data_IF_942345329200
#
_entry.id   IF_942345329200
#
_cell.length_a   1.000
_cell.length_b   1.000
_cell.length_c   1.000
_cell.angle_alpha   90.00
_cell.angle_beta   90.00
_cell.angle_gamma   90.00
#
_symmetry.space_group_name_H-M   'P 1'
#
loop_
_entity.id
_entity.type
_entity.pdbx_description
1 polymer ?
#
# COMPACT_ATOMS: atom_id res chain seq x y z
N UNK A 1 -15.73 0.66 -74.14
CA UNK A 1 -15.92 0.93 -72.26
C UNK A 1 -14.82 -0.18 -71.87
N UNK A 2 -14.10 0.32 -71.49
CA UNK A 2 -12.69 -0.42 -71.12
C UNK A 2 -13.19 -1.27 -69.60
N UNK A 3 -12.90 -1.98 -69.39
CA UNK A 3 -13.74 -3.09 -68.16
C UNK A 3 -11.95 -3.13 -67.08
N UNK A 4 -11.44 -2.78 -67.84
CA UNK A 4 -9.89 -2.58 -66.92
C UNK A 4 -9.33 -1.68 -66.02
N UNK A 5 -10.65 -0.19 -66.14
CA UNK A 5 -10.27 0.97 -65.42
C UNK A 5 -11.29 1.12 -63.97
N UNK A 6 -12.68 -0.03 -64.25
CA UNK A 6 -13.83 -0.49 -63.41
C UNK A 6 -12.96 -1.26 -62.40
N UNK A 7 -12.31 -2.15 -62.56
CA UNK A 7 -11.49 -2.93 -61.70
C UNK A 7 -10.63 -2.26 -61.07
N UNK A 8 -9.78 -1.58 -61.87
CA UNK A 8 -8.86 -0.48 -60.77
C UNK A 8 -9.38 -0.06 -59.86
N UNK A 9 -10.34 0.71 -60.84
CA UNK A 9 -10.58 1.80 -59.12
C UNK A 9 -11.48 1.13 -58.05
N UNK A 10 -12.07 -0.16 -58.29
CA UNK A 10 -12.56 -1.12 -57.01
C UNK A 10 -11.69 -1.17 -56.76
N UNK A 11 -10.42 -1.61 -56.52
CA UNK A 11 -9.34 -2.75 -56.42
C UNK A 11 -8.78 -1.32 -55.54
N UNK A 12 -8.71 -0.03 -55.96
CA UNK A 12 -7.90 1.16 -55.27
C UNK A 12 -8.38 1.89 -54.27
N UNK A 13 -9.98 1.82 -54.10
CA UNK A 13 -11.08 1.80 -53.09
C UNK A 13 -11.27 1.26 -51.90
N UNK A 14 -10.85 -0.35 -52.15
CA UNK A 14 -10.91 -1.47 -50.72
C UNK A 14 -9.49 -1.45 -50.66
N UNK A 15 -8.63 -1.54 -51.00
CA UNK A 15 -6.97 -1.00 -50.80
C UNK A 15 -7.28 0.53 -49.75
N UNK A 16 -7.34 1.32 -50.37
CA UNK A 16 -7.26 2.44 -49.79
C UNK A 16 -8.59 2.65 -48.58
N UNK A 17 -9.46 1.82 -48.51
CA UNK A 17 -10.46 2.36 -47.21
C UNK A 17 -9.82 0.85 -46.48
N UNK A 18 -9.34 0.15 -46.67
CA UNK A 18 -9.20 -0.87 -45.88
C UNK A 18 -7.62 -0.20 -44.38
N UNK A 19 -6.63 0.16 -45.34
CA UNK A 19 -5.69 0.96 -44.65
C UNK A 19 -6.18 2.10 -43.64
N UNK A 20 -6.97 2.91 -44.35
CA UNK A 20 -7.37 3.87 -43.19
C UNK A 20 -7.74 3.93 -42.11
N UNK A 21 -8.98 2.54 -41.84
CA UNK A 21 -9.48 1.86 -40.85
C UNK A 21 -8.60 0.94 -40.12
N UNK A 22 -7.90 0.24 -40.46
CA UNK A 22 -6.61 -0.38 -39.64
C UNK A 22 -5.62 0.45 -38.93
N UNK A 23 -5.30 1.52 -40.19
CA UNK A 23 -4.35 3.30 -39.33
C UNK A 23 -5.04 3.28 -37.75
N UNK A 24 -6.21 3.66 -38.05
CA UNK A 24 -6.82 4.99 -37.08
C UNK A 24 -7.88 3.68 -35.87
N UNK A 25 -7.51 2.77 -36.33
CA UNK A 25 -7.91 1.05 -34.94
C UNK A 25 -6.20 1.01 -34.24
N UNK A 26 -4.82 1.46 -35.27
CA UNK A 26 -3.83 1.08 -34.47
C UNK A 26 -3.18 2.39 -33.89
N UNK A 27 -3.30 3.01 -34.45
CA UNK A 27 -3.04 4.43 -33.75
C UNK A 27 -4.24 4.86 -32.37
N UNK A 28 -5.39 4.27 -32.40
CA UNK A 28 -6.12 4.24 -31.12
C UNK A 28 -5.89 3.24 -30.09
N UNK A 29 -5.70 1.95 -30.37
CA UNK A 29 -4.81 1.07 -29.42
C UNK A 29 -3.52 1.72 -28.65
N UNK A 30 -2.57 2.82 -29.79
CA UNK A 30 -0.99 3.11 -29.84
C UNK A 30 -1.41 4.30 -28.43
N UNK A 31 -2.43 5.06 -28.70
CA UNK A 31 -2.47 6.19 -27.96
C UNK A 31 -3.38 5.67 -26.73
N UNK A 32 -4.10 4.64 -27.01
CA UNK A 32 -4.49 3.82 -25.53
C UNK A 32 -3.22 3.17 -24.60
N UNK A 33 -2.14 2.83 -25.21
CA UNK A 33 -1.31 2.14 -24.52
C UNK A 33 -0.35 3.13 -23.91
N UNK A 34 0.02 4.24 -24.74
CA UNK A 34 0.64 5.47 -24.43
C UNK A 34 -0.22 6.18 -23.39
N UNK A 35 -1.20 6.50 -23.31
CA UNK A 35 -2.36 7.22 -22.01
C UNK A 35 -2.01 6.36 -20.89
N UNK A 36 -2.19 4.70 -20.94
CA UNK A 36 -2.22 3.94 -19.94
C UNK A 36 -0.84 3.78 -19.16
N UNK A 37 0.42 3.81 -19.86
CA UNK A 37 1.75 3.96 -19.68
C UNK A 37 2.31 4.93 -18.76
N UNK A 38 1.23 6.16 -19.29
CA UNK A 38 1.71 7.11 -18.79
C UNK A 38 0.79 7.14 -17.42
N UNK A 39 -0.22 7.15 -17.12
CA UNK A 39 -0.81 7.20 -15.84
C UNK A 39 -0.66 5.75 -15.13
N UNK A 40 0.44 4.99 -15.36
CA UNK A 40 0.88 3.69 -14.64
C UNK A 40 2.03 4.58 -14.24
N UNK A 41 2.57 5.07 -15.12
CA UNK A 41 4.16 5.27 -14.55
C UNK A 41 4.17 6.92 -13.39
N UNK A 42 2.49 7.74 -13.19
CA UNK A 42 2.29 8.69 -12.55
C UNK A 42 2.05 7.96 -11.11
N UNK A 43 1.21 6.75 -10.81
CA UNK A 43 0.44 6.18 -10.19
C UNK A 43 2.20 5.73 -9.51
N UNK A 44 2.68 4.85 -10.68
CA UNK A 44 4.02 4.11 -9.72
C UNK A 44 4.84 4.75 -9.33
N UNK A 45 5.45 6.24 -9.74
CA UNK A 45 6.22 7.29 -9.07
C UNK A 45 5.59 7.80 -7.64
N UNK A 46 3.83 7.83 -7.45
CA UNK A 46 3.42 8.69 -5.89
C UNK A 46 3.87 7.25 -5.23
N UNK A 47 3.29 5.64 -5.42
CA UNK A 47 3.60 4.78 -4.97
C UNK A 47 5.25 4.41 -3.92
N UNK A 48 5.87 4.56 -5.52
CA UNK A 48 7.14 3.96 -4.76
C UNK A 48 7.75 5.13 -4.35
N UNK A 49 7.73 6.41 -3.98
CA UNK A 49 8.16 7.64 -3.45
C UNK A 49 7.54 6.85 -1.92
N UNK A 50 6.31 6.59 -1.20
CA UNK A 50 5.72 6.56 -0.42
C UNK A 50 6.53 4.40 0.28
N UNK A 51 6.34 4.41 -0.44
CA UNK A 51 7.15 2.54 -0.18
C UNK A 51 8.44 2.95 0.29
N UNK A 52 8.90 3.75 -0.62
CA UNK A 52 10.80 4.10 0.20
C UNK A 52 10.61 4.82 1.46
N UNK A 53 10.10 5.73 1.66
CA UNK A 53 9.59 6.48 2.97
C UNK A 53 9.05 5.48 4.18
N UNK A 54 8.60 4.06 3.62
CA UNK A 54 8.02 2.99 4.90
C UNK A 54 9.48 1.97 5.01
N UNK A 55 9.79 1.83 3.71
CA UNK A 55 11.18 1.03 3.71
C UNK A 55 12.35 1.79 4.22
N UNK A 56 12.40 2.85 4.36
CA UNK A 56 13.31 3.70 5.30
C UNK A 56 13.38 3.62 7.03
N UNK A 57 11.90 3.52 7.42
CA UNK A 57 11.31 3.40 8.61
C UNK A 57 11.91 1.80 9.30
N UNK A 58 11.40 1.46 8.65
CA UNK A 58 11.65 -0.25 9.22
C UNK A 58 12.88 -0.62 8.85
N UNK A 59 13.62 0.04 8.16
CA UNK A 59 15.17 -0.49 7.94
C UNK A 59 15.65 0.36 9.01
N UNK A 60 15.69 1.34 9.57
CA UNK A 60 16.05 1.98 10.63
C UNK A 60 15.92 1.56 11.99
N UNK A 61 14.45 1.02 11.76
CA UNK A 61 13.96 0.42 13.67
C UNK A 61 14.43 -1.08 13.63
N UNK A 62 15.19 -1.69 12.82
CA UNK A 62 15.95 -3.21 12.77
C UNK A 62 16.98 -2.66 13.61
N UNK A 63 18.02 -1.61 13.58
CA UNK A 63 19.20 -0.87 14.37
C UNK A 63 18.64 -1.31 15.67
N UNK A 64 19.70 -2.06 16.30
CA UNK A 64 19.50 -1.90 17.75
C UNK A 64 20.02 -0.67 18.62
N UNK A 65 20.47 0.18 17.75
CA UNK A 65 20.77 1.29 18.48
C UNK A 65 20.04 2.54 18.43
N UNK A 66 19.04 2.59 17.16
CA UNK A 66 18.07 3.54 17.39
C UNK A 66 16.68 3.36 18.72
N UNK A 67 16.29 4.25 18.25
CA UNK A 67 14.60 4.26 19.24
C UNK A 67 13.83 3.86 18.52
N UNK A 68 13.36 2.64 18.86
CA UNK A 68 12.52 2.13 18.86
C UNK A 68 11.23 2.67 18.00
N UNK A 69 10.47 2.18 16.36
CA UNK A 69 9.50 3.16 15.56
C UNK A 69 8.02 3.02 16.65
N UNK A 70 7.99 3.95 16.93
CA UNK A 70 6.54 4.77 17.63
C UNK A 70 5.22 4.91 16.56
N UNK A 71 4.52 3.83 16.34
CA UNK A 71 3.43 4.15 15.31
C UNK A 71 2.06 4.74 15.86
N UNK A 72 1.95 4.75 17.28
CA UNK A 72 0.83 5.58 17.59
C UNK A 72 0.73 7.13 17.96
N UNK A 73 2.30 7.81 17.04
CA UNK A 73 1.75 8.97 16.86
C UNK A 73 1.41 9.56 15.47
N UNK A 74 0.62 10.91 15.32
CA UNK A 74 -0.13 11.14 14.17
C UNK A 74 0.58 11.28 12.95
N UNK A 75 1.76 11.03 12.67
CA UNK A 75 2.38 11.37 11.49
C UNK A 75 2.32 9.72 10.80
N UNK A 76 2.38 8.53 11.50
CA UNK A 76 2.20 7.21 10.93
C UNK A 76 0.95 7.12 10.27
N UNK A 77 0.26 7.62 11.05
CA UNK A 77 -1.56 7.70 10.02
C UNK A 77 -1.78 8.55 8.78
N UNK A 78 -1.05 9.74 8.61
CA UNK A 78 -0.54 10.34 7.41
C UNK A 78 0.00 9.58 6.70
N UNK A 79 1.28 9.17 6.98
CA UNK A 79 1.94 7.95 5.59
C UNK A 79 1.02 7.44 5.16
N UNK A 80 0.37 6.57 5.88
CA UNK A 80 -0.44 5.84 5.83
C UNK A 80 -1.60 6.01 4.71
N UNK A 81 -2.41 6.78 5.36
CA UNK A 81 -3.41 7.42 4.51
C UNK A 81 -2.93 8.32 3.11
N UNK A 82 -1.62 8.74 3.39
CA UNK A 82 -0.88 9.12 1.74
C UNK A 82 -0.79 8.29 0.64
N UNK A 83 -0.44 7.30 1.41
CA UNK A 83 -0.17 5.80 0.44
C UNK A 83 -1.57 4.97 -0.30
N UNK A 84 -2.00 5.35 1.18
CA UNK A 84 -3.87 4.97 0.41
C UNK A 84 -4.51 5.66 -0.64
N UNK A 85 -4.15 7.07 -0.78
CA UNK A 85 -4.61 8.07 -1.51
C UNK A 85 -3.60 7.65 -3.30
N UNK A 86 -2.47 7.16 -2.64
CA UNK A 86 -1.30 7.29 -4.25
C UNK A 86 -2.26 5.61 -4.96
N UNK A 87 -2.68 4.75 -4.07
CA UNK A 87 -2.90 3.55 -4.48
C UNK A 87 -4.72 3.60 -5.33
N UNK A 88 -5.63 4.79 -5.22
CA UNK A 88 -6.93 5.33 -5.88
C UNK A 88 -6.52 5.42 -7.10
N UNK A 89 -4.87 5.54 -7.60
CA UNK A 89 -4.11 6.19 -8.64
C UNK A 89 -4.26 5.05 -9.98
N UNK A 90 -3.67 4.26 -8.87
CA UNK A 90 -3.39 2.91 -9.78
C UNK A 90 -5.04 2.60 -10.87
N UNK A 91 -4.57 2.32 -11.58
CA UNK A 91 -6.11 1.60 -12.89
C UNK A 91 -6.65 0.43 -13.05
N UNK A 92 -5.60 -0.38 -12.69
CA UNK A 92 -5.56 -1.97 -12.73
C UNK A 92 -6.57 -2.80 -11.53
N UNK A 93 -7.50 -2.93 -11.69
CA UNK A 93 -8.28 -3.42 -10.39
C UNK A 93 -7.92 -4.46 -9.25
N UNK A 94 -7.06 -5.70 -9.96
CA UNK A 94 -6.21 -6.35 -9.26
C UNK A 94 -5.03 -5.72 -8.27
N UNK A 95 -4.15 -5.12 -9.72
CA UNK A 95 -2.95 -4.42 -9.03
C UNK A 95 -3.69 -3.68 -7.51
N UNK A 96 -4.81 -3.11 -7.95
CA UNK A 96 -5.25 -2.07 -6.88
C UNK A 96 -5.30 -2.67 -5.48
N UNK A 97 -6.15 -3.79 -5.79
CA UNK A 97 -6.99 -4.75 -4.64
C UNK A 97 -5.82 -4.93 -3.88
N UNK A 98 -4.69 -5.72 -4.70
CA UNK A 98 -3.41 -6.08 -3.47
C UNK A 98 -2.64 -4.77 -3.52
N UNK A 99 -2.16 -3.98 -3.60
CA UNK A 99 -2.13 -2.26 -2.83
C UNK A 99 -2.53 -2.17 -1.98
N UNK A 100 -4.07 -2.25 -1.86
CA UNK A 100 -5.34 -2.04 -0.73
C UNK A 100 -4.57 -3.14 0.44
N UNK A 101 -4.62 -4.35 0.09
CA UNK A 101 -4.38 -5.09 0.82
C UNK A 101 -2.57 -4.80 1.80
N UNK A 102 -1.83 -4.17 1.53
CA UNK A 102 -0.87 -3.65 1.48
C UNK A 102 -1.18 -2.21 2.73
N UNK A 103 -1.91 -1.64 2.39
CA UNK A 103 -2.42 -0.44 2.87
C UNK A 103 -3.43 -1.18 4.33
N UNK A 104 -4.07 -1.97 3.99
CA UNK A 104 -4.57 -2.35 5.34
C UNK A 104 -3.61 -3.03 6.28
N UNK A 105 -2.83 -3.95 5.86
CA UNK A 105 -1.61 -4.22 6.88
C UNK A 105 -0.87 -3.57 7.71
N UNK A 106 -0.47 -2.45 7.20
CA UNK A 106 0.28 -0.87 7.61
C UNK A 106 -0.63 -0.18 8.83
N UNK A 107 -1.84 -0.03 7.99
CA UNK A 107 -3.13 0.12 9.16
C UNK A 107 -3.05 -0.15 10.50
N UNK A 108 -2.94 -2.03 10.31
CA UNK A 108 -3.24 -3.15 11.51
C UNK A 108 -1.72 -2.56 12.68
N UNK A 109 -0.42 -2.56 11.89
CA UNK A 109 0.49 -1.70 12.51
C UNK A 109 0.38 -0.56 13.77
N UNK A 110 -0.01 0.21 12.73
CA UNK A 110 -0.46 1.52 13.50
C UNK A 110 -1.03 1.45 15.32
N UNK A 111 -1.88 0.58 15.18
CA UNK A 111 -2.92 0.35 16.42
C UNK A 111 -2.38 -0.72 17.57
N UNK A 112 -1.35 -0.64 17.72
CA UNK A 112 -0.63 -1.23 18.40
C UNK A 112 0.47 -0.36 19.47
N UNK A 113 -0.07 -0.41 20.45
CA UNK A 113 0.90 0.71 21.21
C UNK A 113 1.73 -0.06 21.76
N UNK A 114 3.40 0.73 22.04
CA UNK A 114 4.33 -0.25 22.06
C UNK A 114 4.89 -0.25 23.59
N UNK A 115 3.81 -1.24 24.37
CA UNK A 115 3.73 -1.40 25.63
C UNK A 115 4.82 -2.28 26.14
N UNK A 116 5.51 -3.38 24.89
CA UNK A 116 6.05 -5.13 25.90
C UNK A 116 6.73 -5.28 24.68
N UNK A 117 8.05 -5.30 24.83
CA UNK A 117 8.84 -6.18 24.29
C UNK A 117 8.41 -7.04 22.76
N UNK A 118 7.88 -5.97 21.82
CA UNK A 118 7.50 -7.09 20.73
C UNK A 118 8.05 -6.45 19.35
N UNK A 119 8.50 -5.09 19.38
CA UNK A 119 9.42 -4.17 18.58
C UNK A 119 9.83 -4.69 17.57
N UNK A 120 10.68 -6.05 17.53
CA UNK A 120 11.36 -6.65 16.27
C UNK A 120 10.10 -7.40 15.81
N UNK A 121 8.80 -7.91 16.37
CA UNK A 121 8.19 -8.40 15.39
C UNK A 121 7.37 -8.02 14.27
N UNK A 122 7.05 -6.74 14.66
CA UNK A 122 6.24 -5.43 14.03
C UNK A 122 7.55 -4.61 12.97
N UNK A 123 8.47 -4.80 13.38
CA UNK A 123 9.38 -4.20 12.27
C UNK A 123 9.60 -5.28 11.49
N UNK A 124 9.92 -6.78 11.38
CA UNK A 124 9.45 -7.75 10.53
C UNK A 124 8.68 -7.93 9.20
N UNK A 125 7.50 -7.67 10.09
CA UNK A 125 6.27 -7.69 9.50
C UNK A 125 6.10 -6.54 8.55
N UNK A 126 6.58 -5.48 8.97
CA UNK A 126 6.62 -3.82 8.45
C UNK A 126 7.77 -4.06 7.07
N UNK A 127 9.01 -4.83 7.26
CA UNK A 127 10.02 -4.87 5.91
C UNK A 127 9.34 -5.81 4.89
N UNK A 128 8.65 -6.84 5.60
CA UNK A 128 8.12 -7.72 4.45
C UNK A 128 6.59 -7.19 3.95
N UNK A 129 6.09 -6.36 4.29
CA UNK A 129 4.99 -6.11 3.57
C UNK A 129 5.47 -5.25 2.38
N UNK A 130 6.83 -4.13 2.99
CA UNK A 130 7.01 -3.41 1.46
C UNK A 130 7.62 -3.79 0.71
N UNK A 131 8.76 -5.39 0.87
CA UNK A 131 8.88 -5.52 -0.19
C UNK A 131 8.54 -6.11 -1.00
N UNK A 132 7.32 -6.76 -0.85
CA UNK A 132 6.63 -7.73 -1.46
C UNK A 132 5.62 -6.25 -2.51
N UNK A 133 5.45 -5.37 -1.52
CA UNK A 133 4.56 -3.84 -2.46
C UNK A 133 5.85 -3.37 -3.48
N UNK A 134 7.36 -3.97 -3.13
CA UNK A 134 7.73 -3.45 -4.33
C UNK A 134 8.15 -4.00 -5.14
N UNK A 135 7.94 -5.22 -5.01
CA UNK A 135 8.00 -6.90 -6.25
C UNK A 135 6.83 -6.10 -7.09
N UNK A 136 5.35 -6.23 -6.51
CA UNK A 136 4.16 -5.85 -7.05
C UNK A 136 4.04 -4.76 -7.82
N UNK A 137 4.66 -3.42 -7.57
CA UNK A 137 4.55 -2.40 -7.76
C UNK A 137 6.01 -2.20 -8.98
N UNK A 138 7.07 -3.06 -9.00
CA UNK A 138 7.98 -3.00 -10.73
C UNK A 138 7.18 -3.89 -11.50
N UNK A 139 5.94 -4.91 -11.32
CA UNK A 139 5.62 -5.89 -11.84
C UNK A 139 4.39 -4.98 -12.56
N UNK A 140 3.77 -3.97 -11.94
CA UNK A 140 2.90 -3.19 -12.17
C UNK A 140 3.36 -1.97 -13.27
N UNK A 141 4.30 -1.40 -13.13
CA UNK A 141 5.05 -0.36 -13.42
C UNK A 141 5.62 -0.56 -15.27
N UNK A 142 6.20 -2.40 -15.27
CA UNK A 142 6.60 -3.02 -16.39
C UNK A 142 5.35 -3.59 -17.19
N UNK A 143 4.28 -3.20 -16.87
CA UNK A 143 3.40 -4.32 -17.53
C UNK A 143 3.17 -5.83 -17.32
N UNK A 144 4.05 -6.57 -16.83
CA UNK A 144 3.92 -7.92 -16.86
C UNK A 144 3.05 -8.29 -15.96
N UNK A 145 3.25 -9.70 -15.76
CA UNK A 145 1.74 -10.35 -14.93
C UNK A 145 1.98 -10.06 -13.64
N UNK A 146 1.17 -9.83 -12.57
CA UNK A 146 1.60 -9.51 -11.11
C UNK A 146 1.87 -10.74 -10.60
N UNK A 147 2.44 -10.93 -9.45
CA UNK A 147 3.06 -12.02 -9.06
C UNK A 147 2.43 -13.07 -8.71
N UNK A 148 1.98 -13.97 -8.09
CA UNK A 148 1.42 -14.77 -7.88
C UNK A 148 0.68 -14.31 -6.29
N UNK A 149 0.30 -14.28 -5.86
CA UNK A 149 -0.32 -14.01 -4.15
C UNK A 149 0.54 -15.21 -3.60
N UNK A 150 1.50 -14.02 -2.64
CA UNK A 150 2.13 -14.95 -1.67
C UNK A 150 1.93 -15.09 -0.52
N UNK A 151 1.89 -16.13 0.14
CA UNK A 151 1.45 -16.80 1.54
C UNK A 151 2.12 -15.78 2.63
N UNK A 152 3.06 -14.79 2.45
CA UNK A 152 3.69 -13.54 3.14
C UNK A 152 2.76 -12.72 3.58
N UNK A 153 2.21 -11.88 2.30
CA UNK A 153 0.83 -10.98 2.85
C UNK A 153 -0.41 -11.80 3.96
N UNK A 154 -0.85 -12.88 3.79
CA UNK A 154 -1.75 -13.65 4.57
C UNK A 154 -0.90 -13.47 5.99
N UNK A 155 0.31 -14.15 5.60
CA UNK A 155 1.17 -14.35 6.95
C UNK A 155 1.39 -12.48 7.95
N UNK A 156 1.83 -12.02 6.97
CA UNK A 156 1.80 -10.72 7.96
C UNK A 156 0.37 -9.85 7.95
N UNK A 157 -0.50 -10.44 7.92
CA UNK A 157 -1.98 -9.41 8.04
C UNK A 157 -2.21 -10.43 9.61
N UNK A 158 -2.20 -12.03 9.16
CA UNK A 158 -2.54 -12.67 10.24
C UNK A 158 -1.83 -12.40 11.90
N UNK A 159 -0.40 -11.89 11.25
CA UNK A 159 0.63 -11.81 12.56
C UNK A 159 0.19 -10.39 13.32
N UNK A 160 -0.02 -9.70 12.24
CA UNK A 160 -0.24 -8.00 12.59
C UNK A 160 -1.71 -8.03 13.51
N UNK A 161 -2.98 -9.14 12.70
CA UNK A 161 -4.39 -8.79 13.75
C UNK A 161 -3.71 -9.82 15.43
N UNK A 162 -3.16 -10.88 15.09
CA UNK A 162 -2.41 -11.33 16.45
C UNK A 162 -2.06 -10.13 17.24
N UNK A 163 -1.20 -9.85 17.06
CA UNK A 163 0.12 -9.00 17.88
C UNK A 163 -0.66 -7.84 18.09
N UNK A 164 -1.68 -6.84 17.28
CA UNK A 164 -2.74 -6.11 17.66
C UNK A 164 -3.73 -6.39 18.75
N UNK A 165 -4.38 -7.88 18.89
CA UNK A 165 -5.11 -8.28 19.96
C UNK A 165 -4.61 -8.49 20.87
N UNK A 166 -3.33 -9.32 21.34
CA UNK A 166 -2.51 -9.11 22.39
C UNK A 166 -2.09 -8.04 23.11
N UNK A 167 -1.69 -6.75 22.46
CA UNK A 167 -1.43 -5.52 23.11
C UNK A 167 -2.62 -5.09 23.50
N UNK A 168 -3.92 -4.68 22.83
CA UNK A 168 -5.21 -4.38 23.19
C UNK A 168 -5.65 -4.92 24.90
N UNK A 169 -5.23 -6.37 24.80
CA UNK A 169 -5.17 -7.13 25.71
C UNK A 169 -4.12 -6.63 27.14
N UNK A 170 -3.00 -6.71 26.58
CA UNK A 170 -2.14 -5.91 27.94
C UNK A 170 -2.29 -4.66 28.09
N UNK A 171 -2.65 -3.77 27.51
CA UNK A 171 -3.49 -2.02 27.53
C UNK A 171 -4.69 -1.95 28.64
N UNK A 172 -5.49 -3.29 28.31
CA UNK A 172 -6.33 -2.65 28.70
C UNK A 172 -5.89 -3.50 30.73
N UNK A 173 -5.76 -4.51 30.73
CA UNK A 173 -4.65 -5.11 31.96
C UNK A 173 -3.96 -4.01 32.60
N UNK A 174 -2.91 -3.02 32.22
CA UNK A 174 -2.38 -2.55 32.75
C UNK A 174 -3.14 -1.13 33.09
N UNK A 175 -4.87 -0.41 31.99
CA UNK A 175 -5.17 0.35 32.45
C UNK A 175 -5.84 -0.05 33.87
N UNK A 176 -6.57 -1.30 34.23
CA UNK A 176 -7.18 -1.81 35.02
C UNK A 176 -6.43 -2.14 36.52
N UNK A 177 -5.29 -2.29 35.72
CA UNK A 177 -3.82 -2.15 37.41
C UNK A 177 -3.66 -0.97 38.09
N UNK A 178 -3.99 -0.05 37.01
CA UNK A 178 -3.41 1.57 37.12
C UNK A 178 -4.98 1.87 38.14
N UNK A 179 -5.99 2.12 37.75
CA UNK A 179 -7.43 1.65 38.19
C UNK A 179 -7.61 1.68 39.66
N UNK A 180 -6.74 0.33 39.62
CA UNK A 180 -6.61 -0.81 40.92
C UNK A 180 -5.48 0.45 42.15
N UNK A 181 -4.87 0.57 41.44
CA UNK A 181 -3.43 1.36 42.07
C UNK A 181 -4.21 2.65 42.54
N UNK A 182 -4.90 3.92 41.84
CA UNK A 182 -5.44 4.87 42.31
C UNK A 182 -6.10 5.17 43.69
N UNK A 183 -6.74 4.42 44.23
CA UNK A 183 -7.36 4.06 45.77
C UNK A 183 -6.52 3.98 46.66
N UNK A 184 -4.84 3.96 46.57
CA UNK A 184 -3.75 3.26 47.62
C UNK A 184 -2.99 4.79 47.43
N UNK A 185 -3.30 5.63 46.76
CA UNK A 185 -2.89 6.97 46.52
C UNK A 185 -3.78 7.93 47.56
N UNK A 186 -3.46 8.29 48.63
CA UNK A 186 -4.36 8.81 49.81
C UNK A 186 -4.51 10.74 49.34
N UNK A 187 -5.36 10.49 49.19
CA UNK A 187 -6.32 12.20 49.22
C UNK A 187 -5.25 12.61 50.66
N UNK A 188 -4.65 13.28 50.82
CA UNK A 188 -4.26 13.95 52.21
C UNK A 188 -5.30 14.76 53.27
N UNK A 189 -5.35 14.28 54.22
CA UNK A 189 -6.75 14.45 55.72
C UNK A 189 -6.27 15.71 55.41
N UNK A 190 -7.16 16.67 55.09
CA UNK A 190 -7.21 18.04 55.82
C UNK A 190 -6.48 18.35 57.06
N UNK A 191 -6.07 18.46 57.77
CA UNK A 191 -5.79 19.15 59.07
C UNK A 191 -7.44 19.61 59.95
N UNK A 192 -7.13 19.18 61.27
CA UNK A 192 -8.49 19.57 61.54
C UNK A 192 -8.31 21.51 62.07
N UNK A 193 -9.30 21.92 61.68
CA UNK A 193 -9.40 23.39 61.91
C UNK A 193 -9.77 23.87 63.15
N UNK A 194 -8.11 24.11 63.86
CA UNK A 194 -8.66 24.63 65.27
C UNK A 194 -9.58 25.75 65.33
#
# INVERSE_FOLDING_TARGET
MDWGTLIGTLAGAVVGGGLTIFGKSFEGRQRRREARDARAAEAGLAIRASLLSFRRIFVKAQDPHNEPLDTSEPWWSEEVDGLRSEVLLVTEADARKRFEQVTEVLSLIESAPRFVDNGEEFEEIGYDVIEEALQLLGAYIRGDRLPDESDTMRRCRAAAETTRTKNLERWRQHVAQRAKDRPRCGLPQAPPRA
#
